data_IF_756008237890
#
_entry.id   IF_756008237890
#
_cell.length_a   1.000
_cell.length_b   1.000
_cell.length_c   1.000
_cell.angle_alpha   90.00
_cell.angle_beta   90.00
_cell.angle_gamma   90.00
#
_symmetry.space_group_name_H-M   'P 1'
#
loop_
_entity.id
_entity.type
_entity.pdbx_description
1 polymer ?
#
# COMPACT_ATOMS: atom_id res chain seq x y z
N UNK A 1 15.73 -1.40 -20.11
CA UNK A 1 15.34 -0.26 -20.09
C UNK A 1 15.53 0.48 -19.24
N UNK A 2 16.38 2.12 -19.24
CA UNK A 2 16.73 2.89 -18.63
C UNK A 2 15.44 3.64 -18.11
N UNK A 3 15.38 4.43 -16.79
CA UNK A 3 14.26 4.66 -16.16
C UNK A 3 13.92 6.22 -17.28
N UNK A 4 14.97 6.64 -17.56
CA UNK A 4 14.69 7.75 -18.91
C UNK A 4 13.93 7.09 -20.27
N UNK A 5 14.06 5.88 -20.48
CA UNK A 5 13.54 5.41 -21.80
C UNK A 5 12.18 4.86 -21.11
N UNK A 6 11.54 4.78 -19.99
CA UNK A 6 10.43 4.29 -19.69
C UNK A 6 9.51 5.52 -19.63
N UNK A 7 10.25 6.50 -18.94
CA UNK A 7 9.06 7.73 -19.10
C UNK A 7 9.29 8.33 -20.44
N UNK A 8 10.43 8.18 -21.04
CA UNK A 8 10.24 8.46 -22.34
C UNK A 8 9.03 8.03 -23.24
N UNK A 9 8.88 6.56 -23.25
CA UNK A 9 8.19 5.70 -23.38
C UNK A 9 6.97 6.02 -23.26
N UNK A 10 6.55 6.27 -21.63
CA UNK A 10 4.97 6.79 -21.18
C UNK A 10 4.84 7.98 -21.96
N UNK A 11 5.35 9.30 -21.97
CA UNK A 11 5.39 9.98 -22.28
C UNK A 11 4.95 10.09 -23.76
N UNK A 12 5.78 9.66 -24.54
CA UNK A 12 5.21 9.29 -26.34
C UNK A 12 4.19 8.53 -26.20
N UNK A 13 3.62 7.32 -25.62
CA UNK A 13 2.00 7.23 -25.33
C UNK A 13 0.97 8.14 -25.22
N UNK A 14 1.37 8.76 -23.96
CA UNK A 14 0.45 10.10 -23.97
C UNK A 14 0.13 11.23 -25.05
N UNK A 15 1.41 11.40 -25.76
CA UNK A 15 1.04 12.19 -27.28
C UNK A 15 0.51 11.60 -27.59
N UNK A 16 0.73 9.85 -27.83
CA UNK A 16 -0.23 9.63 -28.90
C UNK A 16 -1.97 9.22 -28.51
N UNK A 17 -1.74 9.25 -27.52
CA UNK A 17 -3.46 9.20 -27.16
C UNK A 17 -4.03 10.47 -27.17
N UNK A 18 -3.45 12.04 -26.75
CA UNK A 18 -3.81 13.14 -27.02
C UNK A 18 -4.08 13.17 -28.38
N UNK A 19 -3.58 13.07 -29.53
CA UNK A 19 -3.61 13.00 -30.53
C UNK A 19 -4.71 12.38 -31.26
N UNK A 20 -5.10 11.18 -30.36
CA UNK A 20 -6.89 10.10 -30.61
C UNK A 20 -7.56 11.06 -29.83
N UNK A 21 -7.43 11.12 -28.43
CA UNK A 21 -8.68 12.10 -28.06
C UNK A 21 -8.79 13.52 -28.71
N UNK A 22 -8.26 14.41 -29.51
CA UNK A 22 -8.26 15.33 -29.76
C UNK A 22 -9.57 15.14 -31.30
N UNK A 23 -8.99 14.08 -32.06
CA UNK A 23 -9.70 13.67 -32.96
C UNK A 23 -11.55 13.31 -32.61
N UNK A 24 -11.65 13.14 -31.76
CA UNK A 24 -13.08 12.53 -30.86
C UNK A 24 -14.09 13.70 -30.86
N UNK A 25 -13.65 14.84 -31.16
CA UNK A 25 -14.44 15.99 -30.89
C UNK A 25 -14.66 16.53 -30.18
N UNK A 26 -15.11 17.83 -29.83
CA UNK A 26 -15.31 18.73 -28.36
C UNK A 26 -16.42 18.31 -27.83
N UNK A 27 -16.46 17.53 -26.91
CA UNK A 27 -17.60 17.00 -25.69
C UNK A 27 -16.79 17.03 -24.50
N UNK A 28 -17.81 17.19 -23.69
CA UNK A 28 -17.39 17.85 -21.54
C UNK A 28 -16.13 16.38 -21.48
N UNK A 29 -16.69 15.04 -22.15
CA UNK A 29 -16.08 13.69 -21.61
C UNK A 29 -14.77 13.82 -22.25
N UNK A 30 -14.36 14.42 -23.67
CA UNK A 30 -13.77 14.84 -24.53
C UNK A 30 -12.08 15.64 -23.74
N UNK A 31 -13.13 16.54 -23.39
CA UNK A 31 -12.29 17.52 -22.65
C UNK A 31 -11.84 16.98 -20.99
N UNK A 32 -12.21 16.34 -20.53
CA UNK A 32 -12.08 15.40 -19.44
C UNK A 32 -10.86 14.49 -19.78
N UNK A 33 -10.77 13.60 -20.48
CA UNK A 33 -9.94 12.65 -20.86
C UNK A 33 -8.65 13.40 -21.20
N UNK A 34 -8.69 14.58 -22.10
CA UNK A 34 -7.86 15.75 -22.71
C UNK A 34 -7.12 16.16 -21.45
N UNK A 35 -7.33 17.17 -20.46
CA UNK A 35 -7.14 17.58 -19.68
C UNK A 35 -6.24 16.93 -18.71
N UNK A 36 -6.65 15.34 -18.37
CA UNK A 36 -6.24 14.19 -17.95
C UNK A 36 -4.60 14.11 -17.62
N UNK A 37 -4.61 14.01 -19.67
CA UNK A 37 -3.58 13.29 -20.37
C UNK A 37 -2.71 14.64 -20.21
N UNK A 38 -3.10 15.72 -20.50
CA UNK A 38 -1.90 16.92 -20.34
C UNK A 38 -1.38 16.97 -18.89
N UNK A 39 -2.07 16.89 -17.89
CA UNK A 39 -1.69 16.86 -16.67
C UNK A 39 -0.79 15.68 -15.88
N UNK A 40 -0.68 15.01 -16.94
CA UNK A 40 -0.17 13.43 -16.19
C UNK A 40 0.88 13.59 -17.57
N UNK A 41 0.99 14.23 -18.50
CA UNK A 41 2.43 14.24 -19.48
C UNK A 41 2.98 15.36 -18.17
N UNK A 42 2.19 16.96 -17.95
CA UNK A 42 3.53 17.63 -17.04
C UNK A 42 3.99 17.02 -15.83
N UNK A 43 3.40 16.43 -15.14
CA UNK A 43 3.86 15.61 -14.15
C UNK A 43 4.70 14.66 -14.40
N UNK A 44 4.80 13.97 -15.57
CA UNK A 44 5.80 13.34 -16.29
C UNK A 44 7.02 13.49 -16.62
N UNK A 45 7.34 14.95 -16.80
CA UNK A 45 8.28 16.11 -16.89
C UNK A 45 8.84 16.65 -16.05
N UNK A 46 8.18 16.41 -14.81
CA UNK A 46 8.87 16.81 -13.47
C UNK A 46 9.82 15.28 -13.33
N UNK A 47 10.83 15.57 -12.90
CA UNK A 47 11.90 14.90 -13.29
C UNK A 47 12.15 15.17 -11.57
N UNK A 48 11.20 14.25 -10.52
CA UNK A 48 12.00 14.12 -9.12
C UNK A 48 13.51 13.15 -9.35
N UNK A 49 13.90 14.25 -9.32
CA UNK A 49 15.69 13.93 -8.78
C UNK A 49 15.71 12.92 -7.58
N UNK A 50 14.88 11.61 -8.05
CA UNK A 50 15.71 10.33 -7.57
C UNK A 50 16.95 10.11 -8.06
N UNK A 51 17.60 10.61 -6.95
CA UNK A 51 19.38 10.05 -6.94
C UNK A 51 19.57 8.50 -7.01
N UNK A 52 19.55 8.65 -8.76
CA UNK A 52 19.15 7.18 -8.81
C UNK A 52 20.25 6.09 -8.92
N UNK A 53 20.60 5.60 -7.45
CA UNK A 53 20.18 3.93 -7.64
C UNK A 53 20.67 2.94 -8.57
N UNK A 54 21.10 2.12 -8.61
CA UNK A 54 20.65 1.57 -10.13
C UNK A 54 20.01 0.35 -9.54
N UNK A 55 19.16 0.39 -8.75
CA UNK A 55 18.09 -0.79 -8.15
C UNK A 55 17.05 0.63 -7.41
N UNK A 56 15.66 0.67 -8.41
CA UNK A 56 14.82 1.13 -7.72
C UNK A 56 13.36 0.83 -7.97
N UNK A 57 12.19 1.00 -7.05
CA UNK A 57 11.38 0.63 -7.23
C UNK A 57 9.94 1.58 -7.42
N UNK A 58 9.12 1.24 -8.68
CA UNK A 58 7.85 2.81 -8.85
C UNK A 58 6.94 1.67 -8.43
N UNK A 59 5.80 2.45 -8.03
CA UNK A 59 4.55 1.92 -7.37
C UNK A 59 3.39 2.55 -7.78
N UNK A 60 2.70 2.21 -9.12
CA UNK A 60 1.92 3.03 -9.90
C UNK A 60 0.32 2.64 -8.89
N UNK A 61 0.06 3.72 -8.73
CA UNK A 61 -0.93 3.24 -7.49
C UNK A 61 -2.72 3.13 -8.50
N UNK A 62 -2.38 4.07 -9.37
CA UNK A 62 -3.75 4.37 -10.07
C UNK A 62 -3.69 2.90 -11.19
N UNK A 63 -2.72 1.81 -11.48
CA UNK A 63 -2.56 0.49 -12.83
C UNK A 63 -2.32 -0.38 -11.66
N UNK A 64 -2.60 0.04 -10.16
CA UNK A 64 -1.94 -1.57 -9.37
C UNK A 64 -1.20 -1.95 -9.64
N UNK A 65 -0.05 -1.60 -9.81
CA UNK A 65 1.20 -2.44 -10.67
C UNK A 65 1.91 -1.85 -9.51
N UNK A 66 3.37 -2.42 -9.22
CA UNK A 66 4.36 -2.28 -8.87
C UNK A 66 5.55 -2.78 -9.96
N UNK A 67 6.44 -2.15 -10.24
CA UNK A 67 7.72 -2.62 -10.86
C UNK A 67 9.07 -2.21 -10.00
N UNK A 68 10.01 -3.18 -9.71
CA UNK A 68 11.37 -3.62 -8.93
C UNK A 68 12.19 -3.80 -10.22
N UNK A 69 13.03 -2.57 -10.33
CA UNK A 69 13.91 -2.25 -11.32
C UNK A 69 15.27 -1.70 -10.95
N UNK A 70 16.32 -3.55 -11.65
CA UNK A 70 17.76 -2.97 -11.63
C UNK A 70 18.19 -2.82 -12.80
N UNK A 71 18.77 -1.75 -12.57
CA UNK A 71 19.74 -1.17 -14.18
C UNK A 71 21.08 -1.77 -14.30
N UNK A 72 21.54 -2.74 -13.22
CA UNK A 72 23.35 -3.53 -13.19
C UNK A 72 22.67 -4.66 -14.21
N UNK A 73 21.63 -5.94 -13.90
CA UNK A 73 20.55 -6.76 -14.18
C UNK A 73 20.66 -6.61 -15.48
N UNK A 74 20.04 -5.65 -16.04
CA UNK A 74 18.41 -4.94 -16.42
C UNK A 74 17.35 -6.21 -16.39
N UNK A 75 16.97 -6.61 -15.31
CA UNK A 75 16.00 -7.47 -14.70
C UNK A 75 15.15 -6.19 -13.73
N UNK A 76 13.69 -6.66 -14.35
CA UNK A 76 12.57 -5.95 -13.90
C UNK A 76 11.79 -6.98 -13.27
N UNK A 77 11.29 -7.16 -12.46
CA UNK A 77 10.25 -7.67 -11.81
C UNK A 77 8.74 -6.58 -11.83
N UNK A 78 7.95 -7.30 -12.10
CA UNK A 78 7.02 -7.02 -12.15
C UNK A 78 5.61 -7.69 -11.36
N UNK A 79 4.97 -7.01 -10.17
CA UNK A 79 3.62 -7.63 -9.47
C UNK A 79 2.97 -6.65 -9.72
N UNK A 80 1.14 -7.31 -9.19
CA UNK A 80 -0.01 -6.59 -8.84
C UNK A 80 0.40 -6.40 -7.68
N UNK A 81 -0.39 -4.67 -7.11
CA UNK A 81 -0.37 -4.48 -6.01
C UNK A 81 -2.10 -4.14 -5.18
N UNK A 82 -2.50 -4.60 -3.88
CA UNK A 82 -3.41 -3.52 -3.19
C UNK A 82 -2.97 -2.17 -2.89
N UNK A 83 -3.38 -1.27 -3.24
CA UNK A 83 -3.33 -0.11 -2.40
C UNK A 83 -4.62 0.61 -1.48
N UNK A 84 -4.40 1.54 -1.00
CA UNK A 84 -5.32 2.34 0.11
C UNK A 84 -7.27 2.31 -0.68
N UNK A 85 -7.38 2.14 0.01
CA UNK A 85 -9.13 2.47 -0.43
C UNK A 85 -9.21 4.05 -0.30
N UNK A 86 -10.07 4.27 -1.26
CA UNK A 86 -10.45 5.52 -1.63
C UNK A 86 -10.72 6.73 -0.42
N UNK A 87 -11.30 6.23 0.94
CA UNK A 87 -10.87 6.45 1.96
C UNK A 87 -9.75 6.34 3.11
N UNK A 88 -8.91 5.73 2.67
CA UNK A 88 -7.30 5.66 3.05
C UNK A 88 -6.11 5.62 2.25
N UNK A 89 -6.33 6.69 1.36
CA UNK A 89 -5.37 6.58 0.02
C UNK A 89 -4.30 6.27 0.97
N UNK A 90 -3.53 5.51 -0.52
CA UNK A 90 -1.77 5.31 -0.62
C UNK A 90 -1.37 7.10 -0.78
N UNK A 91 -0.62 7.85 0.03
CA UNK A 91 0.09 9.02 -0.26
C UNK A 91 1.32 8.70 -1.15
N UNK A 92 1.14 9.74 -2.37
CA UNK A 92 2.67 9.70 -3.22
C UNK A 92 3.15 10.47 -2.44
N UNK A 93 4.31 9.49 -2.47
CA UNK A 93 5.44 10.07 -1.61
C UNK A 93 6.92 9.45 -2.74
N UNK A 94 8.02 10.07 -2.14
CA UNK A 94 9.02 9.09 -3.05
C UNK A 94 10.24 9.00 -1.65
N UNK A 95 10.94 7.90 -1.14
CA UNK A 95 11.37 7.50 -0.02
C UNK A 95 12.83 6.12 -0.46
N UNK A 96 13.36 6.23 0.36
CA UNK A 96 14.67 5.14 0.29
C UNK A 96 13.76 3.58 1.32
N UNK A 97 14.34 2.37 0.36
CA UNK A 97 13.76 1.21 1.81
C UNK A 97 14.91 1.25 2.54
N UNK A 98 15.20 0.77 3.57
CA UNK A 98 16.50 1.07 4.65
C UNK A 98 16.39 -0.45 5.58
N UNK A 99 15.49 -1.17 5.75
CA UNK A 99 15.45 -1.92 6.03
C UNK A 99 14.06 -3.26 5.39
N UNK A 100 14.26 -4.45 5.50
CA UNK A 100 13.27 -5.47 5.84
C UNK A 100 12.57 -6.00 7.29
N UNK A 101 11.43 -6.51 7.44
CA UNK A 101 11.62 -7.40 8.89
C UNK A 101 10.88 -8.65 7.71
N UNK A 102 11.31 -9.98 8.75
CA UNK A 102 10.97 -11.36 8.30
C UNK A 102 9.83 -11.38 9.17
N UNK A 103 8.72 -12.00 9.24
CA UNK A 103 8.20 -12.43 10.37
C UNK A 103 7.77 -11.50 11.24
N UNK A 104 6.54 -10.43 10.93
CA UNK A 104 6.42 -9.17 11.53
C UNK A 104 5.36 -9.59 12.53
N UNK A 105 5.45 -8.83 13.74
CA UNK A 105 4.57 -8.78 14.57
C UNK A 105 3.74 -7.36 14.12
N UNK A 106 2.40 -7.55 14.07
CA UNK A 106 1.57 -6.29 13.34
C UNK A 106 1.02 -5.41 14.81
N UNK A 107 1.95 -4.22 15.12
CA UNK A 107 0.89 -3.59 15.88
C UNK A 107 -0.12 -3.17 14.89
N UNK A 108 -1.43 -3.15 15.82
CA UNK A 108 -2.56 -2.38 14.94
C UNK A 108 -2.49 -1.59 15.09
N UNK A 109 -2.73 -0.36 14.08
CA UNK A 109 -3.42 1.22 14.30
C UNK A 109 -4.47 1.38 14.79
N UNK A 110 -4.88 2.14 15.50
CA UNK A 110 -5.55 3.01 16.71
C UNK A 110 -7.17 3.28 16.04
N UNK A 111 -6.62 3.49 14.52
CA UNK A 111 -8.05 3.79 13.81
C UNK A 111 -8.39 2.40 13.16
N UNK A 112 -8.25 1.33 13.30
CA UNK A 112 -8.33 0.01 13.03
C UNK A 112 -9.15 -0.67 14.07
N UNK A 113 -8.37 -0.08 15.28
CA UNK A 113 -8.71 -0.91 16.44
C UNK A 113 -10.20 -0.06 16.71
N UNK A 114 -10.47 1.11 16.43
CA UNK A 114 -11.67 1.81 16.54
C UNK A 114 -12.39 1.57 15.66
N UNK A 115 -12.41 1.77 14.27
CA UNK A 115 -12.94 1.30 13.19
C UNK A 115 -13.72 0.35 12.83
N UNK A 116 -12.84 -1.02 13.08
CA UNK A 116 -12.98 -1.90 12.55
C UNK A 116 -12.87 -3.26 13.46
N UNK A 117 -12.19 -3.11 14.97
CA UNK A 117 -11.74 -4.31 15.55
C UNK A 117 -13.00 -4.46 16.82
N UNK A 118 -13.16 -3.12 17.19
CA UNK A 118 -14.25 -2.92 18.40
C UNK A 118 -15.49 -3.25 17.66
N UNK A 119 -15.95 -2.40 16.46
CA UNK A 119 -17.39 -3.12 15.97
C UNK A 119 -17.71 -4.53 15.92
N UNK A 120 -16.51 -5.24 15.17
CA UNK A 120 -16.40 -6.52 14.92
C UNK A 120 -16.76 -7.48 16.05
N UNK A 121 -15.49 -6.95 17.37
CA UNK A 121 -15.47 -7.65 18.54
C UNK A 121 -17.27 -7.73 19.25
N UNK A 122 -17.89 -6.57 19.27
CA UNK A 122 -18.97 -6.17 19.62
C UNK A 122 -20.32 -7.75 19.24
N UNK A 123 -19.77 -8.01 18.40
CA UNK A 123 -20.39 -9.09 17.36
C UNK A 123 -19.84 -10.72 17.42
N UNK A 124 -18.55 -10.77 17.39
CA UNK A 124 -18.09 -12.11 17.97
C UNK A 124 -16.83 -11.85 18.42
N UNK A 125 -17.50 -11.99 20.04
CA UNK A 125 -16.27 -11.96 20.82
C UNK A 125 -15.31 -13.05 20.82
N UNK A 126 -15.10 -14.13 19.83
CA UNK A 126 -14.02 -14.89 19.43
C UNK A 126 -12.72 -14.03 18.81
N UNK A 127 -13.01 -12.76 18.16
CA UNK A 127 -12.09 -12.01 17.18
C UNK A 127 -11.00 -12.45 17.55
N UNK A 128 -10.46 -11.36 18.50
CA UNK A 128 -9.53 -11.43 19.33
C UNK A 128 -8.50 -12.87 18.90
N UNK A 129 -9.24 -13.88 19.58
CA UNK A 129 -8.45 -15.47 19.90
C UNK A 129 -8.36 -15.82 18.30
N UNK A 130 -9.35 -15.98 17.61
CA UNK A 130 -9.52 -16.27 16.14
C UNK A 130 -8.28 -15.68 15.03
N UNK A 131 -8.11 -13.89 15.47
CA UNK A 131 -7.28 -13.55 14.75
C UNK A 131 -5.43 -13.58 15.33
N UNK A 132 -5.48 -14.64 16.77
CA UNK A 132 -4.14 -14.42 17.45
C UNK A 132 -3.58 -13.55 17.80
N UNK A 133 -4.78 -12.31 18.15
CA UNK A 133 -4.25 -10.62 18.94
C UNK A 133 -4.26 -10.77 20.55
N UNK A 134 -3.38 -10.35 20.59
CA UNK A 134 -3.19 -9.88 21.69
C UNK A 134 -3.51 -8.26 22.62
N UNK A 135 -3.98 -8.02 23.61
CA UNK A 135 -4.49 -6.60 24.22
C UNK A 135 -3.57 -6.39 25.17
N UNK A 136 -2.46 -5.33 25.07
CA UNK A 136 -1.96 -4.24 26.42
C UNK A 136 -2.18 -3.23 26.89
N UNK A 137 -1.95 -3.22 28.60
CA UNK A 137 -2.47 -1.78 28.91
C UNK A 137 -1.75 -0.99 28.75
N UNK A 138 -1.52 0.80 29.20
CA UNK A 138 -0.38 1.85 29.00
C UNK A 138 0.80 1.23 29.65
N UNK A 139 1.17 0.14 30.38
CA UNK A 139 2.13 -0.41 31.16
C UNK A 139 2.70 -1.57 30.51
N UNK A 140 2.53 -1.94 29.04
CA UNK A 140 2.65 -3.05 28.02
C UNK A 140 2.32 -4.43 28.98
N UNK A 141 1.23 -4.59 29.80
CA UNK A 141 0.58 -5.68 30.69
C UNK A 141 -0.37 -6.48 29.63
N UNK A 142 -0.40 -8.00 29.52
CA UNK A 142 -1.49 -8.11 28.78
C UNK A 142 -2.92 -8.12 29.54
N UNK A 143 -3.80 -8.17 28.84
CA UNK A 143 -4.72 -7.83 29.31
C UNK A 143 -5.90 -8.59 28.73
N UNK A 144 -7.11 -9.63 29.05
CA UNK A 144 -8.26 -10.29 28.91
C UNK A 144 -9.28 -9.28 28.09
N UNK A 145 -9.31 -9.13 26.47
CA UNK A 145 -10.39 -8.62 25.96
C UNK A 145 -11.69 -8.66 26.50
N UNK A 146 -12.02 -9.82 27.11
CA UNK A 146 -13.51 -10.00 27.98
C UNK A 146 -13.43 -8.70 28.44
N UNK A 147 -12.72 -8.50 30.21
CA UNK A 147 -12.34 -7.72 30.60
C UNK A 147 -12.60 -6.05 30.52
N UNK A 148 -12.46 -5.84 29.19
CA UNK A 148 -12.75 -4.52 28.41
C UNK A 148 -13.46 -3.93 28.52
N UNK A 149 -14.20 -2.92 28.96
CA UNK A 149 -15.27 -2.26 28.24
C UNK A 149 -15.17 -1.78 27.30
N UNK A 150 -15.19 -2.24 25.96
CA UNK A 150 -14.75 -1.21 24.44
C UNK A 150 -15.61 -0.59 24.36
N UNK A 151 -17.02 -0.75 24.92
CA UNK A 151 -18.61 0.25 24.66
C UNK A 151 -17.73 1.45 24.93
N UNK A 152 -17.38 1.62 25.93
CA UNK A 152 -16.61 3.02 26.83
C UNK A 152 -15.45 3.80 25.31
N UNK A 153 -14.99 3.01 24.70
CA UNK A 153 -13.91 3.59 23.57
C UNK A 153 -14.44 3.54 22.08
N UNK A 154 -16.24 3.53 22.21
CA UNK A 154 -16.21 3.93 20.69
C UNK A 154 -16.30 5.24 20.54
N UNK A 155 -15.33 5.41 19.43
CA UNK A 155 -15.22 6.88 19.00
C UNK A 155 -14.29 7.83 19.63
N UNK A 156 -13.30 7.46 20.62
CA UNK A 156 -12.70 7.57 21.42
C UNK A 156 -11.44 7.29 20.93
N UNK A 157 -10.00 7.40 21.68
CA UNK A 157 -8.69 7.09 21.84
C UNK A 157 -8.64 5.75 22.66
N UNK A 158 -8.23 4.48 22.26
CA UNK A 158 -8.23 3.43 22.88
C UNK A 158 -6.61 3.12 23.46
N UNK A 159 -6.93 3.42 24.92
CA UNK A 159 -5.82 3.28 25.87
C UNK A 159 -5.35 1.86 25.89
N UNK A 160 -5.43 0.78 25.22
CA UNK A 160 -4.50 -0.48 24.96
C UNK A 160 -3.79 -0.51 23.48
N UNK A 161 -2.98 -1.01 23.54
CA UNK A 161 -2.31 -1.77 22.34
C UNK A 161 -2.87 -3.23 21.34
N UNK A 162 -3.06 -3.31 20.18
CA UNK A 162 -3.57 -4.89 20.11
C UNK A 162 -2.30 -4.85 18.80
N UNK A 163 -1.52 -6.39 19.40
CA UNK A 163 -0.93 -6.78 18.36
C UNK A 163 -1.00 -8.46 17.97
N UNK A 164 -0.91 -8.17 16.49
CA UNK A 164 -1.08 -10.04 16.20
C UNK A 164 0.07 -10.42 16.15
N UNK A 165 0.28 -11.71 16.65
CA UNK A 165 1.42 -12.47 16.03
C UNK A 165 2.11 -12.56 15.17
N UNK A 166 3.32 -13.23 14.65
CA UNK A 166 4.00 -13.26 13.61
C UNK A 166 3.92 -14.65 12.91
N UNK A 167 3.04 -15.41 13.51
CA UNK A 167 3.00 -16.37 12.81
C UNK A 167 2.09 -16.59 11.12
N UNK A 168 1.49 -17.52 10.55
CA UNK A 168 1.18 -17.80 9.56
C UNK A 168 -0.19 -17.27 9.96
N UNK A 169 -0.71 -16.72 8.92
CA UNK A 169 -2.19 -15.64 8.72
C UNK A 169 -2.12 -13.92 9.79
N UNK A 170 -0.91 -13.98 9.69
CA UNK A 170 -0.53 -12.16 10.03
C UNK A 170 -1.18 -11.46 8.57
N UNK A 171 -1.48 -10.33 8.90
CA UNK A 171 -2.37 -9.14 8.26
C UNK A 171 -1.29 -8.98 7.53
N UNK A 172 0.08 -8.89 7.98
CA UNK A 172 1.39 -8.43 7.32
C UNK A 172 1.97 -9.40 6.67
N UNK A 173 1.63 -10.92 6.68
CA UNK A 173 2.43 -11.40 5.26
C UNK A 173 3.45 -11.75 6.46
N UNK A 174 4.32 -12.38 5.55
CA UNK A 174 5.81 -12.75 6.36
C UNK A 174 7.05 -12.35 6.04
N UNK A 175 6.49 -10.89 5.41
CA UNK A 175 7.90 -9.67 5.78
C UNK A 175 7.20 -8.41 5.26
N UNK A 176 8.06 -7.19 5.22
CA UNK A 176 7.72 -6.30 5.08
C UNK A 176 8.85 -5.00 4.98
N UNK A 177 8.70 -4.22 4.41
CA UNK A 177 9.77 -3.32 3.76
C UNK A 177 9.69 -2.07 4.61
N UNK A 178 10.41 -1.35 5.10
CA UNK A 178 10.20 -0.46 5.73
C UNK A 178 10.82 0.91 5.05
N UNK A 179 10.32 2.30 4.37
CA UNK A 179 11.06 3.23 4.37
C UNK A 179 10.24 4.17 4.94
N UNK A 180 11.33 5.79 5.21
CA UNK A 180 10.38 6.86 6.11
C UNK A 180 9.79 7.58 5.41
N UNK A 181 9.07 8.00 5.97
CA UNK A 181 7.69 8.86 5.56
C UNK A 181 6.89 8.92 6.49
N UNK A 182 5.98 10.67 6.50
CA UNK A 182 5.23 10.83 7.58
C UNK A 182 3.55 9.78 7.64
N UNK A 183 3.49 9.20 6.74
CA UNK A 183 2.04 8.70 6.71
C UNK A 183 2.15 7.23 7.36
N UNK A 184 3.76 6.88 7.93
CA UNK A 184 3.47 5.68 8.54
C UNK A 184 3.08 4.38 7.68
N UNK A 185 3.34 4.51 6.37
CA UNK A 185 2.87 3.96 4.94
C UNK A 185 4.22 2.88 4.75
N UNK A 186 3.82 1.44 4.60
CA UNK A 186 5.02 0.39 3.97
C UNK A 186 4.27 -0.83 2.71
N UNK A 187 5.85 -1.22 2.49
CA UNK A 187 5.22 -2.08 1.84
C UNK A 187 4.95 -3.25 2.37
N UNK A 188 4.07 -4.87 2.00
CA UNK A 188 4.56 -5.83 2.78
C UNK A 188 4.03 -7.08 2.19
N UNK A 189 3.72 -8.32 2.31
CA UNK A 189 3.14 -9.49 2.07
C UNK A 189 1.62 -9.33 2.50
N UNK A 190 1.16 -10.27 2.16
CA UNK A 190 -0.61 -10.19 2.93
C UNK A 190 -1.05 -12.27 2.75
N UNK A 191 -1.91 -12.50 3.74
CA UNK A 191 -2.01 -13.99 3.58
C UNK A 191 -3.43 -13.78 2.55
N UNK A 192 -4.19 -12.75 1.85
CA UNK A 192 -5.10 -12.31 1.77
C UNK A 192 -4.94 -12.41 0.10
N UNK A 193 -4.31 -13.78 -0.48
CA UNK A 193 -4.28 -13.55 -2.08
C UNK A 193 -4.99 -13.19 -3.10
N UNK A 194 -6.42 -13.90 -2.65
CA UNK A 194 -7.35 -13.32 -3.71
C UNK A 194 -7.62 -11.79 -3.76
N UNK A 195 -7.27 -11.01 -3.71
CA UNK A 195 -7.15 -9.54 -3.43
C UNK A 195 -6.27 -9.59 -4.03
N UNK A 196 -5.59 -10.22 -5.06
CA UNK A 196 -4.98 -9.56 -6.43
C UNK A 196 -5.65 -9.87 -7.33
N UNK A 197 -6.77 -10.77 -7.54
CA UNK A 197 -7.10 -11.40 -8.54
C UNK A 197 -8.38 -10.37 -9.05
N UNK A 198 -8.59 -9.72 -7.92
CA UNK A 198 -9.42 -8.31 -8.40
C UNK A 198 -9.09 -7.18 -9.43
N UNK A 199 -10.02 -6.64 -10.26
CA UNK A 199 -9.15 -5.88 -10.88
C UNK A 199 -9.60 -4.66 -10.18
N UNK A 200 -10.36 -4.54 -9.06
CA UNK A 200 -10.15 -2.90 -8.13
C UNK A 200 -9.72 -3.43 -7.10
N UNK A 201 -8.28 -3.09 -6.95
CA UNK A 201 -7.31 -3.50 -5.88
C UNK A 201 -7.27 -2.26 -4.93
N UNK A 202 -8.16 -1.15 -4.89
CA UNK A 202 -8.01 0.12 -3.34
C UNK A 202 -8.59 -0.89 -2.56
N UNK A 203 -8.11 -1.59 -1.44
CA UNK A 203 -8.74 -2.38 -0.22
C UNK A 203 -7.86 -2.23 1.03
N UNK A 204 -6.59 -1.67 1.04
CA UNK A 204 -6.14 -1.42 2.46
C UNK A 204 -5.90 -0.07 2.66
N UNK A 205 -5.20 0.01 3.97
CA UNK A 205 -5.46 1.39 4.61
C UNK A 205 -4.42 2.38 4.53
N UNK A 206 -3.85 2.61 3.21
CA UNK A 206 -2.83 3.24 3.22
C UNK A 206 -1.60 2.11 2.63
N UNK A 207 -1.11 1.32 2.96
CA UNK A 207 0.17 0.48 2.87
C UNK A 207 -0.08 -0.10 2.01
N UNK A 208 0.92 -0.38 0.72
CA UNK A 208 1.03 -1.00 -0.36
C UNK A 208 0.91 -2.71 -0.14
N UNK A 209 0.00 -3.64 -0.72
CA UNK A 209 0.44 -5.23 -0.54
C UNK A 209 0.69 -5.63 -1.60
N UNK A 210 2.29 -6.45 -1.71
CA UNK A 210 2.83 -6.96 -2.78
C UNK A 210 2.31 -8.64 -3.08
N UNK A 211 2.15 -8.79 -4.36
CA UNK A 211 1.55 -9.81 -4.70
C UNK A 211 2.66 -11.12 -4.28
N UNK A 212 4.50 -10.77 -4.94
CA UNK A 212 5.19 -11.11 -4.87
C UNK A 212 6.06 -11.04 -3.80
N UNK A 213 5.66 -10.72 -2.92
CA UNK A 213 6.87 -9.84 -1.44
C UNK A 213 7.89 -10.66 -1.48
N UNK A 214 8.19 -12.18 -1.37
CA UNK A 214 9.73 -12.59 -0.99
C UNK A 214 9.84 -12.98 -2.30
N UNK A 215 9.68 -12.81 -3.74
CA UNK A 215 10.49 -12.56 -5.17
C UNK A 215 11.10 -11.19 -5.07
N UNK A 216 10.24 -9.98 -4.66
CA UNK A 216 11.11 -8.85 -4.33
C UNK A 216 12.24 -8.75 -3.40
N UNK A 217 12.23 -9.58 -2.21
CA UNK A 217 13.26 -9.44 -1.33
C UNK A 217 14.38 -10.07 -2.11
N UNK A 218 14.67 -11.07 -3.51
CA UNK A 218 15.62 -10.91 -4.01
C UNK A 218 16.46 -10.25 -5.01
N UNK A 219 15.47 -9.14 -5.11
CA UNK A 219 16.07 -7.97 -6.10
C UNK A 219 16.51 -6.93 -5.39
N UNK A 220 16.33 -6.91 -3.89
CA UNK A 220 16.99 -6.01 -2.84
C UNK A 220 18.87 -6.32 -2.85
#
# INVERSE_FOLDING_TARGET
>A
LSYTTLFRSLYRKMQEELVRVNAWGKTDTTDYYRNRLLVNMERARWQYALDKGQKYVIANVAAFMLQAINEETDSILEMRICVGSVKNKTPLLSSRIYYMELNPYWNVPQSIIRKEIIPTYRRDTTYFTRNRMKVYDKNGLQVNPHQVNWAKYAGKGVPYTVKQDNKTGNSLGRIIFRFPNPHSVYLHDTPSRWAFTRNNRAVSHGCVRLQKALDFRSEE
#
